data_IF_007587649980
#
_entry.id   IF_007587649980
#
_cell.length_a   1.000
_cell.length_b   1.000
_cell.length_c   1.000
_cell.angle_alpha   90.00
_cell.angle_beta   90.00
_cell.angle_gamma   90.00
#
_symmetry.space_group_name_H-M   'P 1'
#
loop_
_entity.id
_entity.type
_entity.pdbx_description
1 polymer ?
#
# COMPACT_ATOMS: atom_id res chain seq x y z
N UNK A 1 -14.43 -15.56 5.80
CA UNK A 1 -13.03 -15.36 6.48
C UNK A 1 -12.77 -15.09 8.41
N UNK A 2 -12.14 -16.10 9.14
CA UNK A 2 -12.87 -16.21 10.25
C UNK A 2 -11.27 -14.94 11.08
N UNK A 3 -10.71 -14.84 10.22
CA UNK A 3 -9.76 -13.97 11.50
C UNK A 3 -8.89 -12.80 9.91
N UNK A 4 -9.42 -11.50 10.09
CA UNK A 4 -8.67 -10.62 9.28
C UNK A 4 -7.52 -9.82 10.18
N UNK A 5 -5.96 -9.63 10.56
CA UNK A 5 -5.39 -8.69 10.83
C UNK A 5 -6.40 -7.18 11.32
N UNK A 6 -6.31 -6.77 12.16
CA UNK A 6 -6.38 -5.13 12.74
C UNK A 6 -5.45 -4.23 11.68
N UNK A 7 -5.57 -3.27 11.25
CA UNK A 7 -4.66 -2.71 10.64
C UNK A 7 -4.47 -1.88 11.16
N UNK A 8 -3.19 -1.79 11.38
CA UNK A 8 -2.20 -0.43 11.46
C UNK A 8 -2.23 1.10 11.39
N UNK A 9 -1.67 2.10 11.61
CA UNK A 9 -1.64 3.42 11.24
C UNK A 9 -0.28 3.35 9.82
N UNK A 10 -1.66 4.26 8.55
CA UNK A 10 -0.36 3.86 7.66
C UNK A 10 -0.27 2.56 7.27
N UNK A 11 -0.65 1.26 7.48
CA UNK A 11 -0.48 0.21 6.63
C UNK A 11 -1.21 0.13 5.42
N UNK A 12 -0.18 -0.97 4.46
CA UNK A 12 -0.50 -1.43 3.51
C UNK A 12 -1.42 -2.48 3.46
N UNK A 13 -2.20 -2.44 2.07
CA UNK A 13 -2.93 -3.60 2.00
C UNK A 13 -2.37 -4.75 1.67
N UNK A 14 -1.16 -4.62 1.14
CA UNK A 14 0.24 -5.98 0.96
C UNK A 14 0.17 -6.54 2.43
N UNK A 15 0.72 -5.47 3.43
CA UNK A 15 1.35 -6.06 4.91
C UNK A 15 0.40 -6.44 5.45
N UNK A 16 -1.22 -6.03 5.28
CA UNK A 16 -2.26 -6.41 5.76
C UNK A 16 -2.48 -8.23 5.25
N UNK A 17 -2.23 -8.63 4.13
CA UNK A 17 -1.59 -9.53 3.28
C UNK A 17 -0.81 -10.52 4.00
N UNK A 18 0.12 -10.07 4.49
CA UNK A 18 1.43 -10.86 4.53
C UNK A 18 1.14 -11.34 6.23
N UNK A 19 0.51 -9.97 6.84
CA UNK A 19 0.36 -10.56 8.44
C UNK A 19 -1.02 -11.84 8.63
N UNK A 20 -1.61 -11.31 7.37
CA UNK A 20 -2.61 -12.38 7.48
C UNK A 20 -2.23 -13.84 6.96
N UNK A 21 -1.03 -13.78 5.66
CA UNK A 21 -0.33 -14.63 5.72
C UNK A 21 0.73 -15.74 6.63
N UNK A 22 1.05 -14.96 7.29
CA UNK A 22 1.57 -15.87 8.42
C UNK A 22 0.66 -15.86 9.67
N UNK A 23 -0.22 -15.22 10.03
CA UNK A 23 -1.19 -15.87 10.95
C UNK A 23 -1.96 -17.18 10.96
N UNK A 24 -2.00 -16.96 9.40
CA UNK A 24 -2.94 -18.45 9.30
C UNK A 24 -1.75 -19.63 9.10
N UNK A 25 -0.54 -19.34 8.84
CA UNK A 25 0.46 -20.24 8.32
C UNK A 25 0.24 -20.75 7.03
N UNK A 26 -0.13 -19.84 6.09
CA UNK A 26 -0.05 -20.62 4.89
C UNK A 26 1.35 -20.62 4.23
N UNK A 27 1.68 -21.82 3.45
CA UNK A 27 2.45 -22.38 2.74
C UNK A 27 3.32 -21.55 1.62
N UNK A 28 2.19 -20.80 0.94
CA UNK A 28 2.50 -19.96 -0.42
C UNK A 28 1.49 -18.40 -0.85
N UNK A 29 1.87 -18.22 -1.44
CA UNK A 29 0.84 -16.93 -1.65
C UNK A 29 -0.16 -17.07 -2.29
N UNK A 30 -0.10 -17.83 -3.12
CA UNK A 30 -1.60 -18.67 -3.66
C UNK A 30 -2.50 -19.17 -2.85
N UNK A 31 -2.28 -19.67 -1.59
CA UNK A 31 -3.15 -20.13 -1.06
C UNK A 31 -3.55 -18.62 0.01
N UNK A 32 -2.73 -18.29 0.25
CA UNK A 32 -2.89 -16.31 0.54
C UNK A 32 -3.99 -15.78 0.07
N UNK A 33 -3.95 -16.09 -1.52
CA UNK A 33 -4.65 -15.59 -2.40
C UNK A 33 -5.98 -15.81 -2.51
N UNK A 34 -6.28 -16.95 -2.72
CA UNK A 34 -7.49 -17.66 -3.22
C UNK A 34 -8.20 -17.52 -1.65
N UNK A 35 -7.65 -17.28 -0.71
CA UNK A 35 -8.52 -17.34 0.91
C UNK A 35 -8.79 -15.75 0.84
N UNK A 36 -7.99 -14.80 0.77
CA UNK A 36 -8.56 -13.43 0.78
C UNK A 36 -9.42 -12.71 -0.60
N UNK A 37 -9.03 -13.37 -2.19
CA UNK A 37 -9.98 -13.07 -2.90
C UNK A 37 -10.41 -13.82 -3.78
N UNK A 38 -10.58 -14.98 -3.30
CA UNK A 38 -11.21 -15.81 -4.08
C UNK A 38 -10.62 -16.69 -5.49
N UNK A 39 -9.64 -15.61 -5.94
CA UNK A 39 -8.80 -15.63 -7.10
C UNK A 39 -7.46 -16.08 -6.94
N UNK A 40 -6.33 -16.11 -7.86
CA UNK A 40 -4.75 -16.27 -7.87
C UNK A 40 -4.54 -14.65 -7.99
N UNK A 41 -4.68 -13.27 -7.41
CA UNK A 41 -4.27 -11.84 -7.53
C UNK A 41 -2.84 -12.00 -7.93
N UNK A 42 -2.97 -10.96 -9.50
CA UNK A 42 -1.18 -11.06 -9.60
C UNK A 42 -0.97 -9.61 -9.31
N UNK A 43 -1.72 -8.83 -8.37
CA UNK A 43 -1.70 -7.38 -8.18
C UNK A 43 -1.69 -6.82 -6.63
N UNK A 44 -1.82 -7.90 -5.85
CA UNK A 44 -1.88 -7.53 -4.49
C UNK A 44 -0.59 -7.37 -3.83
N UNK A 45 0.50 -6.93 -4.07
CA UNK A 45 2.04 -6.64 -4.06
C UNK A 45 1.93 -5.38 -4.88
N UNK A 46 0.64 -4.47 -5.48
CA UNK A 46 0.79 -3.49 -5.94
C UNK A 46 0.24 -2.56 -4.54
N UNK A 47 0.82 -1.60 -5.40
CA UNK A 47 0.27 -0.13 -4.51
C UNK A 47 -1.00 0.49 -5.07
N UNK A 48 -1.50 -0.10 -5.98
CA UNK A 48 -2.80 -0.17 -6.82
C UNK A 48 -3.37 -1.91 -7.08
N UNK A 49 -3.64 -2.09 -5.95
CA UNK A 49 -4.30 -3.56 -6.18
C UNK A 49 -5.61 -3.93 -6.50
N UNK A 50 -6.01 -4.81 -6.93
CA UNK A 50 -7.25 -5.28 -7.52
C UNK A 50 -7.61 -6.42 -6.69
N UNK A 51 -8.88 -7.28 -7.34
CA UNK A 51 -9.83 -7.85 -6.60
C UNK A 51 -10.52 -7.71 -4.76
N UNK A 52 -10.51 -6.03 -4.94
CA UNK A 52 -10.81 -5.23 -4.00
C UNK A 52 -12.37 -5.70 -3.99
N UNK A 53 -13.22 -5.87 -5.04
CA UNK A 53 -14.58 -6.14 -4.66
C UNK A 53 -14.47 -7.63 -4.17
N UNK A 54 -14.04 -8.33 -4.52
CA UNK A 54 -13.75 -9.93 -3.89
C UNK A 54 -13.50 -9.83 -2.20
N UNK A 55 -12.02 -9.02 -2.01
CA UNK A 55 -12.15 -8.84 -0.53
C UNK A 55 -13.04 -8.64 0.15
N UNK A 56 -13.65 -7.34 -0.35
CA UNK A 56 -14.84 -6.52 0.56
C UNK A 56 -16.31 -7.43 1.11
N UNK A 57 -15.91 -8.78 -0.30
CA UNK A 57 -17.29 -9.35 -0.30
C UNK A 57 -16.94 -10.26 0.85
N UNK A 58 -15.56 -11.14 1.34
CA UNK A 58 -15.25 -11.97 1.87
C UNK A 58 -14.80 -11.53 3.17
N UNK A 59 -14.68 -10.52 3.81
CA UNK A 59 -14.49 -9.55 4.77
C UNK A 59 -15.98 -8.87 5.24
N UNK A 60 -16.80 -9.61 4.73
CA UNK A 60 -18.35 -9.33 4.81
C UNK A 60 -18.87 -8.13 5.48
N UNK A 61 -18.11 -7.33 4.22
CA UNK A 61 -18.30 -5.62 4.45
C UNK A 61 -17.51 -5.14 5.44
N UNK A 62 -17.05 -5.74 6.44
CA UNK A 62 -16.29 -4.85 7.12
C UNK A 62 -15.23 -3.31 6.64
N UNK A 63 -15.51 -3.58 5.52
CA UNK A 63 -14.07 -2.32 4.51
C UNK A 63 -15.08 -2.74 3.55
N UNK A 64 -15.35 -1.43 3.33
CA UNK A 64 -16.12 -1.30 1.44
C UNK A 64 -14.91 -1.08 0.62
N UNK A 65 -15.39 -1.25 -0.65
CA UNK A 65 -13.85 -1.49 -1.79
C UNK A 65 -13.67 0.29 -1.69
N UNK A 66 -14.22 1.02 -1.52
CA UNK A 66 -14.06 2.72 -0.75
C UNK A 66 -13.32 2.78 0.02
N UNK A 67 -12.92 1.95 1.47
CA UNK A 67 -12.26 2.21 1.99
C UNK A 67 -11.16 1.00 2.28
N UNK A 68 -11.57 0.20 1.24
CA UNK A 68 -10.05 -0.35 1.01
C UNK A 68 -8.82 0.25 0.10
N UNK A 69 -9.13 1.31 -0.74
CA UNK A 69 -8.92 1.87 -1.65
C UNK A 69 -8.17 3.00 -0.96
N UNK A 70 -8.95 3.89 0.24
CA UNK A 70 -8.51 4.73 0.63
C UNK A 70 -7.92 4.75 1.65
N UNK A 71 -7.92 3.76 2.47
CA UNK A 71 -7.32 3.32 3.71
C UNK A 71 -5.95 2.60 3.25
N UNK A 72 -5.35 1.30 2.30
CA UNK A 72 -5.02 0.43 2.25
C UNK A 72 -3.66 0.54 0.96
N UNK A 73 -4.63 1.65 0.09
CA UNK A 73 -3.80 2.38 -1.27
C UNK A 73 -3.30 3.19 -1.48
N UNK A 74 -2.32 3.37 -2.37
CA UNK A 74 -1.53 5.44 -2.47
C UNK A 74 -2.70 5.51 -4.00
N UNK A 75 -3.65 5.04 -4.00
CA UNK A 75 -4.56 5.39 -5.30
C UNK A 75 -5.12 7.50 -4.84
N UNK A 76 -5.57 7.35 -3.70
CA UNK A 76 -5.76 8.81 -3.12
C UNK A 76 -4.61 9.94 -3.38
N UNK A 77 -3.40 9.81 -3.21
CA UNK A 77 -2.53 10.14 -3.84
C UNK A 77 -2.42 10.85 -5.00
N UNK A 78 -2.54 10.13 -6.05
CA UNK A 78 -2.68 10.33 -7.12
C UNK A 78 -4.18 10.69 -8.27
N UNK A 79 -4.97 10.80 -6.96
CA UNK A 79 -6.56 11.34 -6.88
C UNK A 79 -6.62 12.79 -7.89
N UNK A 80 -5.56 13.49 -6.94
CA UNK A 80 -5.72 15.42 -7.85
C UNK A 80 -4.92 15.21 -9.24
N UNK A 81 -4.21 14.52 -9.51
CA UNK A 81 -3.44 14.69 -10.83
C UNK A 81 -4.66 13.69 -12.13
N UNK A 82 -5.95 13.52 -11.69
CA UNK A 82 -7.05 12.66 -12.64
C UNK A 82 -7.99 13.31 -12.83
N UNK A 83 -8.81 13.41 -14.16
CA UNK A 83 -9.54 14.15 -14.72
C UNK A 83 -11.05 13.29 -13.75
N UNK A 84 -11.50 14.19 -13.65
CA UNK A 84 -12.90 13.54 -12.37
C UNK A 84 -13.78 11.84 -13.16
N UNK A 85 -13.99 12.31 -14.36
CA UNK A 85 -14.39 11.12 -15.16
C UNK A 85 -13.41 9.71 -15.01
N UNK A 86 -12.21 9.76 -14.85
CA UNK A 86 -11.45 8.50 -14.73
C UNK A 86 -11.32 8.01 -13.55
N UNK A 87 -11.37 8.83 -12.06
CA UNK A 87 -11.54 8.10 -11.09
C UNK A 87 -12.51 6.95 -10.61
N UNK A 88 -13.74 7.08 -11.59
CA UNK A 88 -15.00 5.83 -11.03
C UNK A 88 -14.30 4.76 -11.95
N UNK A 89 -13.54 4.77 -13.05
CA UNK A 89 -13.18 3.70 -13.85
C UNK A 89 -11.91 3.19 -13.20
N UNK A 90 -11.29 3.89 -12.86
CA UNK A 90 -10.06 2.92 -12.01
C UNK A 90 -10.39 2.28 -10.82
N UNK A 91 -11.63 3.36 -9.82
CA UNK A 91 -11.98 2.41 -8.99
C UNK A 91 -12.63 1.40 -9.22
N UNK A 92 -13.43 1.07 -10.26
CA UNK A 92 -14.28 -0.42 -10.76
C UNK A 92 -13.01 -1.24 -11.23
N UNK A 93 -11.85 -1.23 -11.93
CA UNK A 93 -11.10 -1.39 -11.84
C UNK A 93 -10.12 -2.26 -10.90
N UNK A 94 -9.97 -1.55 -10.20
CA UNK A 94 -9.70 -1.79 -8.88
C UNK A 94 -10.55 -2.89 -7.81
N UNK A 95 -12.17 -2.71 -8.43
CA UNK A 95 -12.95 -3.62 -7.19
C UNK A 95 -13.30 -5.03 -8.14
N UNK A 96 -12.54 -5.15 -9.71
CA UNK A 96 -12.72 -6.22 -10.21
C UNK A 96 -11.26 -7.05 -10.30
N UNK A 97 -11.04 -8.09 -11.23
CA UNK A 97 -10.18 -9.33 -10.96
C UNK A 97 -8.92 -8.62 -12.06
N UNK A 98 -8.95 -8.36 -13.09
CA UNK A 98 -8.09 -7.65 -13.72
C UNK A 98 -7.11 -6.40 -13.60
N UNK A 99 -6.03 -6.91 -13.07
CA UNK A 99 -5.26 -4.87 -13.19
C UNK A 99 -4.47 -4.28 -14.59
N UNK A 100 -4.92 -5.02 -15.67
CA UNK A 100 -4.27 -4.86 -16.49
C UNK A 100 -4.31 -3.02 -17.08
N UNK A 101 -3.00 -2.74 -17.32
CA UNK A 101 -3.18 -1.18 -18.07
C UNK A 101 -3.45 0.04 -16.96
N UNK A 102 -3.92 -0.85 -15.87
CA UNK A 102 -4.66 0.19 -15.08
C UNK A 102 -2.88 1.59 -14.41
N UNK A 103 -1.80 0.87 -13.91
CA UNK A 103 -1.18 1.84 -13.90
C UNK A 103 -0.58 2.66 -14.70
N UNK A 104 -0.38 2.13 -15.97
CA UNK A 104 -0.26 2.78 -17.58
C UNK A 104 -1.28 4.35 -17.57
N UNK A 105 -2.58 3.93 -17.70
CA UNK A 105 -3.67 4.41 -17.59
C UNK A 105 -3.23 5.50 -16.94
N UNK A 106 -3.33 5.64 -15.70
CA UNK A 106 -2.43 6.89 -14.51
C UNK A 106 -1.06 7.81 -14.71
N UNK A 107 -0.27 7.33 -16.09
CA UNK A 107 0.76 7.70 -16.31
C UNK A 107 1.85 7.13 -15.61
N UNK A 108 1.39 5.94 -14.70
CA UNK A 108 3.14 5.56 -13.72
C UNK A 108 4.07 5.36 -14.49
N UNK A 109 4.11 4.14 -15.57
CA UNK A 109 4.66 3.34 -16.12
C UNK A 109 5.38 4.40 -16.78
N UNK A 110 4.80 5.39 -17.37
CA UNK A 110 5.63 6.18 -18.22
C UNK A 110 6.11 7.22 -18.10
N UNK A 111 6.19 7.80 -16.44
CA UNK A 111 6.49 8.58 -15.18
C UNK A 111 8.18 8.78 -15.12
N UNK A 112 9.13 7.22 -15.78
CA UNK A 112 10.28 6.89 -15.85
C UNK A 112 10.76 7.46 -14.08
N UNK A 113 10.04 8.04 -13.34
CA UNK A 113 10.11 8.45 -12.00
C UNK A 113 10.76 7.54 -11.24
N UNK A 114 11.92 7.00 -10.81
CA UNK A 114 12.14 5.90 -9.76
C UNK A 114 11.62 4.55 -9.77
N UNK A 115 11.64 3.65 -10.70
CA UNK A 115 11.10 2.63 -10.90
C UNK A 115 11.77 1.45 -9.91
N UNK A 116 11.14 1.56 -8.67
CA UNK A 116 11.43 1.15 -7.29
C UNK A 116 10.33 -0.18 -7.60
N UNK A 117 10.93 -1.07 -8.32
CA UNK A 117 9.89 -2.32 -8.41
C UNK A 117 10.35 -3.04 -7.07
N UNK A 118 10.54 -2.20 -5.89
CA UNK A 118 10.62 -3.22 -4.42
C UNK A 118 10.06 -2.45 -3.53
N UNK A 119 10.26 -3.09 -2.53
CA UNK A 119 9.24 -2.43 -1.43
C UNK A 119 10.01 -1.87 -0.76
N UNK A 120 10.04 -0.49 0.09
CA UNK A 120 10.49 0.20 0.99
C UNK A 120 10.23 0.81 2.22
N UNK A 121 11.11 0.12 3.39
CA UNK A 121 11.10 0.81 4.48
C UNK A 121 12.15 1.67 5.19
N UNK A 122 11.91 2.09 6.28
CA UNK A 122 12.58 2.85 6.99
C UNK A 122 13.07 2.03 8.76
N UNK A 123 14.53 2.30 9.19
CA UNK A 123 15.04 1.58 10.29
C UNK A 123 14.44 1.82 11.01
N UNK A 124 14.23 2.96 11.02
CA UNK A 124 13.70 3.48 12.37
C UNK A 124 11.97 3.79 12.82
N UNK A 125 10.92 3.47 11.51
CA UNK A 125 9.35 3.19 11.71
C UNK A 125 10.01 1.37 12.19
N UNK A 126 10.74 0.44 11.85
CA UNK A 126 10.46 -0.76 11.81
C UNK A 126 10.94 -0.98 13.44
N UNK A 127 11.68 -0.01 14.21
CA UNK A 127 12.19 0.00 14.83
C UNK A 127 10.98 0.01 16.53
N UNK A 128 10.25 1.34 15.98
CA UNK A 128 8.91 1.96 16.64
C UNK A 128 7.93 0.88 16.46
N UNK A 129 7.75 0.18 15.23
CA UNK A 129 6.77 -0.09 14.85
C UNK A 129 6.51 -1.94 15.98
N UNK A 130 7.98 -2.24 15.88
CA UNK A 130 8.29 -3.73 16.76
C UNK A 130 8.05 -3.37 18.06
N UNK A 131 8.46 -2.05 18.96
CA UNK A 131 8.27 -1.32 20.16
C UNK A 131 6.68 -1.61 20.43
N UNK A 132 6.02 -0.74 19.55
CA UNK A 132 4.81 -0.63 20.26
C UNK A 132 3.21 -1.67 19.28
N UNK A 133 3.94 -2.59 18.94
CA UNK A 133 3.04 -3.59 17.91
C UNK A 133 3.37 -5.14 18.15
N UNK A 134 4.99 -5.17 18.05
CA UNK A 134 5.14 -6.56 18.15
C UNK A 134 5.69 -6.65 16.63
N UNK A 135 5.63 -5.90 15.79
CA UNK A 135 6.60 -6.56 14.40
C UNK A 135 5.87 -5.31 13.33
N UNK A 136 7.03 -5.35 12.24
CA UNK A 136 6.85 -4.16 11.61
C UNK A 136 6.39 -4.37 10.53
N UNK A 137 5.60 -3.39 9.91
CA UNK A 137 4.89 -3.47 8.55
C UNK A 137 5.11 -2.43 7.35
N UNK A 138 4.45 -2.80 6.59
CA UNK A 138 4.86 -2.52 5.25
C UNK A 138 4.23 -0.65 5.54
N UNK A 139 4.55 0.34 6.03
CA UNK A 139 3.82 1.50 6.00
C UNK A 139 3.13 1.67 4.14
N UNK A 140 2.34 2.20 3.30
CA UNK A 140 2.16 2.95 2.38
C UNK A 140 3.01 4.19 1.64
N UNK A 141 3.40 5.26 2.95
CA UNK A 141 4.07 6.18 2.10
C UNK A 141 5.16 5.74 1.82
N UNK A 142 6.25 5.07 2.70
CA UNK A 142 7.15 4.37 2.06
C UNK A 142 7.13 3.94 0.64
N UNK A 143 6.19 3.75 -0.03
CA UNK A 143 5.93 3.19 -1.08
C UNK A 143 5.45 4.07 -2.06
N UNK A 144 5.43 5.39 -1.76
CA UNK A 144 4.44 6.64 -2.76
C UNK A 144 6.30 6.88 -3.80
N UNK A 145 5.50 6.61 -5.33
CA UNK A 145 6.78 7.12 -6.26
C UNK A 145 7.16 8.50 -5.92
N UNK A 146 8.59 8.52 -5.76
CA UNK A 146 9.55 9.77 -5.70
C UNK A 146 9.61 9.83 -4.14
N UNK A 147 9.30 9.11 -3.32
CA UNK A 147 9.55 8.99 -1.53
C UNK A 147 11.01 8.51 -1.84
N UNK A 148 11.73 9.09 -1.15
CA UNK A 148 13.06 8.14 -1.11
C UNK A 148 13.70 8.20 0.50
N UNK A 149 13.10 9.32 1.07
CA UNK A 149 13.42 9.54 2.54
C UNK A 149 11.85 8.79 3.25
N UNK A 150 11.87 8.75 4.14
CA UNK A 150 10.93 8.99 5.74
C UNK A 150 10.19 9.89 5.83
N UNK A 151 9.47 10.40 5.66
CA UNK A 151 8.47 11.47 6.32
C UNK A 151 8.96 11.87 7.75
N UNK A 152 8.26 10.62 8.94
CA UNK A 152 8.78 10.76 10.14
C UNK A 152 10.20 11.06 10.45
N UNK A 153 10.96 10.17 9.74
CA UNK A 153 12.41 10.47 10.51
C UNK A 153 13.60 11.27 9.47
N UNK A 154 13.23 11.63 8.39
CA UNK A 154 13.87 12.03 7.58
C UNK A 154 15.01 11.27 6.95
N UNK A 155 15.03 10.04 7.47
CA UNK A 155 16.11 8.97 6.79
C UNK A 155 15.88 8.27 5.20
N UNK A 156 16.89 8.19 5.14
CA UNK A 156 16.89 7.21 3.36
C UNK A 156 16.19 5.86 3.84
N UNK A 157 14.92 5.97 2.97
CA UNK A 157 14.37 4.34 2.51
C UNK A 157 15.48 3.38 1.95
N UNK A 158 15.26 1.92 3.09
CA UNK A 158 16.28 0.93 2.38
C UNK A 158 14.79 0.16 1.52
N UNK A 159 15.11 -0.60 0.14
CA UNK A 159 14.64 -1.43 -0.50
C UNK A 159 15.28 -2.42 -0.47
N UNK A 160 14.39 -3.49 0.25
CA UNK A 160 14.62 -4.83 0.33
C UNK A 160 15.08 -5.49 -1.54
N UNK A 161 15.67 -6.44 -1.04
CA UNK A 161 16.35 -7.20 -2.43
C UNK A 161 15.39 -8.50 -1.58
N UNK A 162 14.67 -9.24 -2.96
CA UNK A 162 14.05 -10.64 -2.61
C UNK A 162 15.04 -11.78 -3.59
N UNK A 163 15.67 -12.78 -2.21
CA UNK A 163 16.28 -13.76 -2.86
C UNK A 163 16.05 -14.44 -4.11
N UNK A 164 16.92 -15.24 -4.99
CA UNK A 164 16.49 -15.66 -6.31
C UNK A 164 15.53 -15.69 -6.82
N UNK A 165 15.57 -14.71 -7.57
CA UNK A 165 14.62 -13.87 -8.75
C UNK A 165 13.25 -13.82 -8.07
N UNK A 166 12.69 -14.31 -6.97
CA UNK A 166 11.59 -14.52 -6.06
C UNK A 166 10.89 -12.70 -5.66
N UNK A 167 9.77 -12.56 -5.60
CA UNK A 167 8.71 -11.39 -5.73
C UNK A 167 8.62 -10.81 -4.65
N UNK A 168 7.46 -9.84 -4.50
CA UNK A 168 6.74 -10.27 -3.10
C UNK A 168 5.59 -11.27 -3.08
N UNK A 169 5.58 -12.10 -3.56
CA UNK A 169 4.82 -13.06 -3.46
C UNK A 169 5.72 -14.37 -2.57
N UNK A 170 6.70 -14.18 -1.81
CA UNK A 170 7.40 -14.59 -0.44
C UNK A 170 6.82 -13.64 0.54
N UNK A 171 5.80 -13.24 0.54
CA UNK A 171 5.08 -12.42 1.86
C UNK A 171 5.82 -12.10 2.95
N UNK A 172 7.11 -11.70 2.86
CA UNK A 172 8.09 -10.85 3.55
C UNK A 172 7.28 -9.20 4.48
N UNK A 173 7.66 -9.54 5.62
CA UNK A 173 7.01 -8.52 6.41
C UNK A 173 8.24 -7.05 5.98
N UNK A 174 8.71 -5.91 6.85
CA UNK A 174 10.47 -5.45 6.62
C UNK A 174 11.35 -6.44 7.48
N UNK A 175 12.66 -5.72 7.18
CA UNK A 175 13.67 -6.42 7.95
C UNK A 175 13.96 -7.85 7.68
N UNK A 176 12.78 -8.78 7.33
CA UNK A 176 12.66 -10.53 6.86
C UNK A 176 14.08 -10.21 5.73
N UNK A 177 14.52 -9.45 5.05
CA UNK A 177 15.44 -9.44 3.92
C UNK A 177 16.41 -8.36 4.00
N UNK A 178 17.59 -8.88 3.44
CA UNK A 178 18.71 -7.77 3.30
C UNK A 178 17.75 -6.54 2.25
N UNK A 179 17.99 -5.40 3.10
CA UNK A 179 17.64 -3.69 2.45
C UNK A 179 18.15 -2.88 1.69
N UNK A 180 19.02 -1.98 0.98
CA UNK A 180 20.23 -1.55 0.18
C UNK A 180 18.98 -0.02 0.24
N UNK A 181 20.27 0.71 0.42
CA UNK A 181 19.39 2.42 0.76
C UNK A 181 19.43 2.83 -1.02
N UNK A 182 17.96 3.35 -1.01
CA UNK A 182 17.80 3.77 -2.31
C UNK A 182 18.32 4.83 -2.96
N UNK A 183 18.88 5.71 -2.06
CA UNK A 183 20.08 6.63 -2.25
C UNK A 183 21.50 6.57 -1.56
N UNK A 184 22.59 6.86 -2.04
CA UNK A 184 23.33 6.53 -1.57
C UNK A 184 24.08 7.70 -1.07
N UNK A 185 23.65 9.33 -0.86
CA UNK A 185 23.72 10.26 -0.35
C UNK A 185 22.56 10.29 0.79
N UNK A 186 22.74 10.88 1.74
CA UNK A 186 21.49 11.52 3.29
C UNK A 186 21.10 12.33 2.24
N UNK A 187 19.92 12.24 3.32
CA UNK A 187 18.09 12.98 2.94
C UNK A 187 18.17 14.40 2.38
N UNK A 188 18.38 15.05 1.13
CA UNK A 188 18.40 16.64 1.61
C UNK A 188 16.89 17.61 1.72
N UNK A 189 16.90 18.58 2.17
CA UNK A 189 15.60 19.22 1.93
C UNK A 189 14.48 19.11 1.01
N UNK A 190 15.27 19.32 0.01
CA UNK A 190 14.02 18.50 -1.16
C UNK A 190 13.33 17.04 -1.53
N UNK A 191 14.42 16.13 -0.94
CA UNK A 191 13.45 14.94 -1.11
C UNK A 191 12.65 14.91 0.39
N UNK A 192 13.13 15.01 1.59
CA UNK A 192 12.13 15.00 2.74
C UNK A 192 10.99 16.33 2.67
N UNK A 193 11.16 16.86 1.75
CA UNK A 193 9.66 17.97 1.51
C UNK A 193 8.45 17.56 0.49
N UNK A 194 9.24 16.80 0.06
CA UNK A 194 8.09 15.52 -1.15
C UNK A 194 7.69 14.43 -0.59
N UNK A 195 8.32 13.49 0.39
CA UNK A 195 8.43 12.86 1.31
C UNK A 195 6.40 13.55 1.89
N UNK A 196 7.00 14.75 3.04
CA UNK A 196 6.04 15.34 3.97
C UNK A 196 4.84 15.78 3.09
N UNK A 197 4.96 16.23 1.77
CA UNK A 197 3.91 16.03 1.07
C UNK A 197 3.07 15.58 0.76
N UNK A 198 3.76 14.11 0.24
CA UNK A 198 3.08 12.90 -0.31
C UNK A 198 2.13 12.46 1.37
N UNK A 199 2.79 12.62 2.44
CA UNK A 199 1.92 11.83 3.57
C UNK A 199 0.83 12.85 3.91
N UNK A 200 1.20 14.39 4.06
CA UNK A 200 -0.02 15.37 4.27
C UNK A 200 -1.00 15.14 3.04
N UNK A 201 -0.82 14.74 1.46
CA UNK A 201 -2.10 14.48 0.34
C UNK A 201 -2.69 13.03 1.00
N UNK A 202 -2.17 11.71 1.71
CA UNK A 202 -2.54 10.87 1.96
C UNK A 202 -3.56 11.00 3.01
N UNK A 203 -3.42 11.62 3.80
CA UNK A 203 -3.31 12.07 5.22
C UNK A 203 -5.15 12.81 5.29
N UNK A 204 -4.64 13.94 4.18
CA UNK A 204 -5.98 15.02 3.64
C UNK A 204 -6.90 14.41 3.18
N UNK A 205 -6.67 13.50 2.28
CA UNK A 205 -7.96 12.57 1.42
C UNK A 205 -8.80 12.02 2.58
N UNK A 206 -8.16 11.19 3.58
CA UNK A 206 -8.75 10.35 4.90
C UNK A 206 -9.75 11.17 5.56
N UNK A 207 -9.56 12.67 5.62
CA UNK A 207 -9.98 13.26 6.80
C UNK A 207 -11.17 13.93 6.20
N UNK A 208 -10.98 14.61 4.52
CA UNK A 208 -12.14 15.31 4.23
C UNK A 208 -13.18 14.23 4.01
N UNK A 209 -13.43 12.88 3.98
CA UNK A 209 -14.07 11.99 3.87
C UNK A 209 -15.03 11.98 4.99
N UNK A 210 -14.74 12.00 6.06
CA UNK A 210 -14.74 11.47 7.38
C UNK A 210 -16.05 13.04 7.24
N UNK A 211 -15.64 13.77 7.00
CA UNK A 211 -16.40 15.57 7.46
C UNK A 211 -17.81 15.22 6.01
N UNK A 212 -17.64 14.56 5.05
CA UNK A 212 -18.88 14.62 4.15
C UNK A 212 -19.57 13.84 4.32
N UNK A 213 -19.43 12.77 5.12
CA UNK A 213 -20.24 11.63 5.89
C UNK A 213 -21.10 11.96 6.77
N UNK A 214 -20.83 12.78 7.34
CA UNK A 214 -21.29 13.92 8.54
C UNK A 214 -22.60 14.55 8.06
N UNK A 215 -22.31 15.29 6.43
CA UNK A 215 -23.42 16.17 6.08
C UNK A 215 -24.55 15.58 5.00
N UNK A 216 -24.31 14.24 4.99
CA UNK A 216 -25.55 13.33 3.98
C UNK A 216 -26.42 12.50 5.18
N UNK A 217 -26.40 12.92 6.80
CA UNK A 217 -27.04 11.76 7.03
C UNK A 217 -27.96 13.29 8.44
N UNK A 218 -27.60 14.46 7.66
CA UNK A 218 -28.78 15.59 8.02
C UNK A 218 -29.89 15.84 6.99
N UNK A 219 -30.43 15.32 6.14
CA UNK A 219 -31.48 15.64 5.90
C UNK A 219 -32.98 13.66 5.40
#
# INVERSE_FOLDING_TARGET
MLFFPQPFPDESLYSLAVRFHKLIAHESYRETSRELFGVYSRTCGSVLPCCLGSLSQRLKAAYSVDDLIERFTLLPLYRPFMAESKYPVVRATMAGSSGSGLKMSLGITASRFLKHDSFRYCESCTREDIQKYGVPYWHRIHQAIGSCCCPHHEEVLYAITFPDRADWRCMMLPTEAHGVPVMESACNAASITISKMQLWGLVYCLKNKCSVKSSMLAR
#
